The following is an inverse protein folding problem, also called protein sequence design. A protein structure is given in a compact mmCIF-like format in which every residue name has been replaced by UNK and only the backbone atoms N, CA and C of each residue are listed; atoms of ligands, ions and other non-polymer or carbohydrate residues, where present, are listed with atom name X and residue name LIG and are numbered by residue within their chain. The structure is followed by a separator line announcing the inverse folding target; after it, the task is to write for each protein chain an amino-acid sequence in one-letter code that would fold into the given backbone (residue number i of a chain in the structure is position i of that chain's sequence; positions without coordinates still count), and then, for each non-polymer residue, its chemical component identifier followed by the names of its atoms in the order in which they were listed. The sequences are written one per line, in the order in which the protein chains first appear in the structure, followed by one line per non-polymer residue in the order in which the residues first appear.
data_IF_679090386491
#
_entry.id   IF_679090386491
#
_cell.length_a   1.000
_cell.length_b   1.000
_cell.length_c   1.000
_cell.angle_alpha   90.00
_cell.angle_beta   90.00
_cell.angle_gamma   90.00
#
_symmetry.space_group_name_H-M   'P 1'
#
loop_
_entity.id
_entity.type
_entity.pdbx_description
1 polymer ?
#
# COMPACT_ATOMS: atom_id res chain seq x y z
N UNK A 1 31.45 12.51 20.64
CA UNK A 1 31.69 10.64 20.18
C UNK A 1 30.54 9.95 19.90
N UNK A 2 29.67 10.51 18.64
CA UNK A 2 28.60 9.49 18.26
C UNK A 2 29.14 8.29 18.40
N UNK A 3 28.95 7.40 19.51
CA UNK A 3 29.03 5.65 19.18
C UNK A 3 28.43 5.20 17.87
N UNK A 4 29.05 4.72 17.03
CA UNK A 4 28.83 4.08 15.96
C UNK A 4 28.78 2.66 16.19
N UNK A 5 27.30 2.45 16.08
CA UNK A 5 26.52 1.41 16.12
C UNK A 5 26.92 0.76 15.05
N UNK A 6 27.39 -0.37 15.02
CA UNK A 6 28.03 -1.41 14.43
C UNK A 6 26.57 -2.53 14.22
N UNK A 7 25.73 -2.45 13.03
CA UNK A 7 24.57 -2.73 12.59
C UNK A 7 24.75 -4.47 12.15
N UNK A 8 26.34 -5.19 12.77
CA UNK A 8 26.43 -6.07 12.21
C UNK A 8 26.00 -7.20 12.98
N UNK A 9 24.37 -6.91 14.19
CA UNK A 9 24.09 -7.96 14.72
C UNK A 9 22.31 -7.67 14.71
N UNK A 10 21.40 -7.30 13.67
CA UNK A 10 20.59 -7.20 13.32
C UNK A 10 19.88 -8.59 13.50
N UNK A 11 20.62 -9.80 13.45
CA UNK A 11 19.62 -11.16 13.33
C UNK A 11 19.77 -11.26 14.86
N UNK A 12 20.69 -11.24 15.85
CA UNK A 12 20.97 -11.05 17.06
C UNK A 12 19.95 -10.16 18.06
N UNK A 13 19.36 -9.19 17.70
CA UNK A 13 18.27 -8.56 18.47
C UNK A 13 16.99 -8.76 18.24
N UNK A 14 16.09 -9.38 19.48
CA UNK A 14 15.12 -9.74 19.17
C UNK A 14 13.98 -8.59 19.35
N UNK A 15 12.76 -8.90 18.58
CA UNK A 15 11.44 -7.74 17.94
C UNK A 15 11.55 -6.84 20.03
N UNK A 16 11.47 -7.65 20.62
CA UNK A 16 11.13 -7.03 22.10
C UNK A 16 12.23 -5.85 22.38
N UNK A 17 13.71 -6.46 22.61
CA UNK A 17 14.57 -4.86 22.45
C UNK A 17 14.39 -3.70 21.68
N UNK A 18 14.18 -3.91 20.52
CA UNK A 18 13.72 -2.89 19.48
C UNK A 18 12.59 -2.14 19.58
N UNK A 19 11.65 -3.11 19.91
CA UNK A 19 10.03 -2.16 20.96
C UNK A 19 10.83 -1.57 22.42
N UNK A 20 11.46 -2.00 22.90
CA UNK A 20 11.93 -1.20 24.20
C UNK A 20 12.84 -0.15 23.67
N UNK A 21 14.07 0.02 22.88
CA UNK A 21 14.52 1.16 22.13
C UNK A 21 13.83 2.09 21.39
N UNK A 22 13.22 1.54 20.50
CA UNK A 22 12.00 2.13 19.80
C UNK A 22 11.20 3.48 20.08
N UNK A 23 10.47 2.34 21.46
CA UNK A 23 9.24 2.92 22.49
C UNK A 23 9.23 3.78 23.58
N UNK A 24 10.48 3.76 23.66
CA UNK A 24 10.99 4.62 25.00
C UNK A 24 10.33 6.14 25.38
N UNK A 25 10.04 7.10 24.07
CA UNK A 25 9.67 8.38 24.32
C UNK A 25 8.23 8.59 23.80
N UNK A 26 7.89 7.33 23.02
CA UNK A 26 6.31 7.44 22.38
C UNK A 26 5.81 6.22 22.12
N UNK A 27 5.33 6.01 23.46
CA UNK A 27 4.46 4.70 23.54
C UNK A 27 2.89 5.24 22.93
N UNK A 28 2.44 4.66 21.91
CA UNK A 28 1.07 4.71 21.34
C UNK A 28 0.20 3.24 21.28
N UNK A 29 -0.77 3.19 22.21
CA UNK A 29 -1.21 2.64 21.91
C UNK A 29 -1.91 1.97 20.47
N UNK A 30 -1.95 0.72 20.56
CA UNK A 30 -2.68 0.01 18.90
C UNK A 30 -3.51 0.37 18.55
N UNK A 31 -3.55 1.42 17.42
CA UNK A 31 -5.00 1.73 16.95
C UNK A 31 -5.62 0.20 16.42
N UNK A 32 -6.61 -0.18 16.65
CA UNK A 32 -7.19 -1.67 15.80
C UNK A 32 -9.00 -0.89 15.83
N UNK A 33 -9.77 -1.95 15.59
CA UNK A 33 -10.93 -1.92 15.22
C UNK A 33 -11.92 -3.14 15.32
N UNK A 34 -13.22 -3.15 16.13
CA UNK A 34 -13.86 -4.34 16.08
C UNK A 34 -14.74 -4.62 14.68
N UNK A 35 -15.19 -6.04 14.74
CA UNK A 35 -15.45 -6.18 13.33
C UNK A 35 -17.11 -5.86 13.19
N UNK A 36 -17.70 -5.32 14.24
CA UNK A 36 -18.86 -4.82 14.12
C UNK A 36 -19.06 -3.52 13.91
N UNK A 37 -17.44 -2.40 13.51
CA UNK A 37 -17.65 -1.33 13.49
C UNK A 37 -17.82 -0.82 11.84
N UNK A 38 -18.32 0.34 11.65
CA UNK A 38 -18.81 0.91 10.23
C UNK A 38 -17.58 0.72 9.32
N UNK A 39 -17.22 0.34 8.14
CA UNK A 39 -16.87 0.57 7.29
C UNK A 39 -15.80 1.75 6.90
N UNK A 40 -16.99 2.96 7.46
CA UNK A 40 -16.99 4.53 7.53
C UNK A 40 -15.86 4.96 8.81
N UNK A 41 -16.03 3.85 10.09
CA UNK A 41 -15.32 4.35 11.16
C UNK A 41 -13.53 4.01 10.89
N UNK A 42 -13.68 2.55 9.65
CA UNK A 42 -12.62 1.99 9.63
C UNK A 42 -11.84 2.54 8.53
N UNK A 43 -11.93 3.42 8.07
CA UNK A 43 -11.52 4.61 7.34
C UNK A 43 -11.64 5.91 7.87
N UNK A 44 -12.44 6.48 8.85
CA UNK A 44 -11.86 8.03 9.39
C UNK A 44 -10.49 7.25 10.17
N UNK A 45 -10.62 6.27 11.27
CA UNK A 45 -9.42 5.53 11.62
C UNK A 45 -8.19 5.91 11.28
N UNK A 46 -8.23 5.05 9.72
CA UNK A 46 -6.84 5.12 8.90
C UNK A 46 -6.03 6.51 8.46
N UNK A 47 -7.24 7.14 8.40
CA UNK A 47 -6.83 8.50 7.96
C UNK A 47 -6.54 9.27 9.02
N UNK A 48 -7.41 9.30 10.68
CA UNK A 48 -6.90 10.08 11.40
C UNK A 48 -5.53 9.40 12.15
N UNK A 49 -5.36 8.29 12.23
CA UNK A 49 -4.02 8.05 12.50
C UNK A 49 -2.79 7.92 11.44
N UNK A 50 -3.11 8.11 10.58
CA UNK A 50 -1.99 7.69 9.22
C UNK A 50 -1.39 6.41 8.72
N UNK A 51 -2.21 5.57 9.50
CA UNK A 51 -1.91 4.32 9.72
C UNK A 51 -2.63 3.71 7.89
N UNK A 52 -1.60 2.67 7.72
CA UNK A 52 -1.95 1.83 5.95
C UNK A 52 -2.95 0.43 6.40
N UNK A 53 -2.21 0.24 7.61
CA UNK A 53 -2.70 -1.39 8.30
C UNK A 53 -3.63 -1.23 9.71
N UNK A 54 -4.90 -1.66 9.55
CA UNK A 54 -5.93 -1.19 10.54
C UNK A 54 -6.26 -2.93 11.00
N UNK A 55 -5.45 -3.44 12.63
CA UNK A 55 -6.18 -4.55 12.68
C UNK A 55 -7.55 -4.55 13.46
N UNK A 56 -8.03 -5.77 12.98
CA UNK A 56 -9.49 -6.02 13.20
C UNK A 56 -9.41 -6.87 14.08
N UNK A 57 -9.91 -6.26 15.67
CA UNK A 57 -9.96 -7.40 16.76
C UNK A 57 -11.43 -7.50 17.31
N UNK A 58 -11.33 -9.04 17.72
CA UNK A 58 -12.76 -9.85 18.57
C UNK A 58 -12.51 -8.93 19.97
N UNK A 59 -13.71 -8.06 20.37
CA UNK A 59 -13.51 -7.29 21.85
C UNK A 59 -13.65 -8.77 22.38
N UNK A 60 -14.36 -9.63 22.33
CA UNK A 60 -14.63 -10.54 23.40
C UNK A 60 -13.21 -11.61 23.75
N UNK A 61 -12.43 -12.13 22.63
CA UNK A 61 -11.36 -13.38 23.06
C UNK A 61 -10.00 -11.94 22.96
N UNK A 62 -10.13 -11.35 22.05
CA UNK A 62 -8.51 -10.09 21.83
C UNK A 62 -8.15 -10.72 20.71
N UNK A 63 -8.34 -11.80 19.99
CA UNK A 63 -7.70 -12.40 19.10
C UNK A 63 -7.68 -11.12 18.00
N UNK A 64 -7.36 -11.27 16.92
CA UNK A 64 -7.27 -10.52 15.78
C UNK A 64 -8.12 -11.46 14.12
N UNK A 65 -8.71 -11.11 14.04
CA UNK A 65 -9.67 -11.85 12.93
C UNK A 65 -8.90 -11.60 11.34
N UNK A 66 -8.63 -9.97 11.19
CA UNK A 66 -8.15 -10.30 10.00
C UNK A 66 -6.90 -8.62 9.94
N UNK A 67 -6.50 -8.42 9.12
CA UNK A 67 -5.91 -6.79 8.83
C UNK A 67 -6.31 -5.82 7.68
N UNK A 68 -7.23 -5.00 7.70
CA UNK A 68 -7.79 -3.92 6.72
C UNK A 68 -6.41 -2.92 6.33
N UNK A 69 -6.65 -2.95 5.10
CA UNK A 69 -5.89 -2.07 4.30
C UNK A 69 -6.89 -0.90 2.88
N UNK A 70 -6.41 -0.26 2.68
CA UNK A 70 -6.76 0.66 1.48
C UNK A 70 -6.99 0.03 0.49
N UNK A 71 -5.79 -0.87 -0.02
CA UNK A 71 -5.82 -1.96 -1.18
C UNK A 71 -7.46 -2.72 -0.75
N UNK A 72 -7.54 -3.13 0.26
CA UNK A 72 -9.07 -3.86 0.61
C UNK A 72 -10.16 -3.01 0.59
N UNK A 73 -10.05 -2.09 0.95
CA UNK A 73 -10.93 -1.16 0.98
C UNK A 73 -11.57 -0.73 -0.66
N UNK A 74 -10.52 -0.18 -1.04
CA UNK A 74 -10.52 0.23 -2.70
C UNK A 74 -10.84 -0.86 -3.55
N UNK A 75 -10.80 -2.49 -3.52
CA UNK A 75 -11.01 -3.32 -3.96
C UNK A 75 -12.99 -3.67 -3.71
N UNK A 76 -12.67 -3.31 -2.25
CA UNK A 76 -14.22 -3.72 -2.21
C UNK A 76 -15.48 -2.49 -2.58
N UNK A 77 -14.71 -1.30 -2.59
CA UNK A 77 -15.58 -0.11 -3.09
C UNK A 77 -15.82 -0.27 -4.26
N UNK A 78 -14.76 -0.93 -5.07
CA UNK A 78 -15.02 -1.44 -7.00
C UNK A 78 -16.11 -2.17 -6.81
N UNK A 79 -16.07 -2.82 -6.30
CA UNK A 79 -17.47 -4.10 -6.61
C UNK A 79 -18.72 -3.10 -6.45
N UNK A 80 -18.54 -2.04 -5.98
CA UNK A 80 -20.20 -1.15 -5.78
C UNK A 80 -20.10 -0.18 -6.68
N UNK A 81 -19.37 0.18 -7.24
CA UNK A 81 -19.14 0.98 -8.34
C UNK A 81 -19.54 0.95 -9.84
N UNK A 82 -18.75 -0.95 -10.18
CA UNK A 82 -18.49 -1.57 -11.18
C UNK A 82 -20.03 -2.15 -11.43
N UNK A 83 -20.76 -1.70 -12.41
CA UNK A 83 -22.17 -2.76 -12.91
C UNK A 83 -21.47 -4.16 -13.31
N UNK A 84 -22.33 -4.83 -12.55
CA UNK A 84 -21.92 -6.60 -12.70
C UNK A 84 -22.44 -6.72 -13.55
N UNK A 85 -21.56 -7.01 -14.77
CA UNK A 85 -22.08 -7.96 -16.23
C UNK A 85 -22.08 -9.01 -15.78
N UNK A 86 -23.77 -9.49 -15.37
CA UNK A 86 -23.90 -11.05 -15.10
C UNK A 86 -23.93 -11.78 -16.50
N UNK A 87 -22.78 -12.51 -16.69
CA UNK A 87 -22.76 -12.81 -18.25
C UNK A 87 -23.61 -14.57 -17.59
N UNK A 88 -24.95 -13.60 -17.58
CA UNK A 88 -25.92 -15.18 -17.60
C UNK A 88 -25.37 -16.83 -18.16
N UNK A 89 -24.99 -17.35 -17.28
CA UNK A 89 -24.71 -18.82 -17.53
C UNK A 89 -26.03 -19.34 -16.83
N UNK A 90 -26.71 -19.72 -17.90
CA UNK A 90 -27.95 -20.45 -17.96
C UNK A 90 -27.78 -21.38 -17.66
N UNK A 91 -27.39 -22.19 -16.98
CA UNK A 91 -27.59 -23.65 -16.61
C UNK A 91 -28.56 -23.78 -15.91
N UNK A 92 -29.95 -24.25 -16.48
CA UNK A 92 -30.90 -25.03 -16.56
C UNK A 92 -30.43 -26.57 -15.68
N UNK A 93 -31.15 -26.74 -13.74
CA UNK A 93 -30.19 -28.06 -13.55
C UNK A 93 -31.96 -27.44 -12.38
N UNK A 94 -33.31 -29.11 -13.04
CA UNK A 94 -33.99 -29.31 -12.44
C UNK A 94 -33.90 -29.42 -10.49
N UNK A 95 -35.66 -29.20 -9.92
CA UNK A 95 -35.61 -29.23 -8.86
C UNK A 95 -35.47 -29.93 -8.23
N UNK A 96 -34.84 -29.67 -6.57
CA UNK A 96 -35.15 -30.88 -5.60
C UNK A 96 -34.51 -30.36 -4.28
N UNK A 97 -35.01 -29.92 -3.68
CA UNK A 97 -35.20 -29.74 -1.95
C UNK A 97 -34.78 -28.90 -1.02
N UNK A 98 -35.45 -28.41 -0.35
CA UNK A 98 -35.44 -27.62 0.50
C UNK A 98 -34.08 -27.15 1.44
N UNK A 99 -32.98 -26.07 1.25
CA UNK A 99 -32.60 -26.03 2.16
C UNK A 99 -32.25 -24.10 2.10
N UNK A 100 -32.56 -23.69 3.19
CA UNK A 100 -32.74 -21.87 3.54
C UNK A 100 -31.46 -21.61 3.38
N UNK A 101 -30.79 -21.02 1.71
CA UNK A 101 -29.45 -20.28 1.48
C UNK A 101 -29.93 -19.02 1.86
N UNK A 102 -29.22 -18.47 2.50
CA UNK A 102 -29.26 -17.09 2.63
C UNK A 102 -29.02 -16.28 1.25
N UNK A 103 -30.13 -15.25 1.87
CA UNK A 103 -30.42 -14.48 0.05
C UNK A 103 -29.68 -13.72 -0.24
N UNK A 104 -28.72 -13.75 -1.26
CA UNK A 104 -27.80 -12.95 -1.83
C UNK A 104 -28.02 -11.59 -1.71
N UNK A 105 -27.43 -10.89 -1.04
CA UNK A 105 -27.69 -9.50 -1.13
C UNK A 105 -27.73 -8.85 -2.33
N UNK A 106 -28.91 -8.40 -2.50
CA UNK A 106 -29.35 -7.46 -3.74
C UNK A 106 -28.37 -6.20 -3.63
N UNK A 107 -27.20 -6.11 -4.43
CA UNK A 107 -26.71 -4.92 -4.44
C UNK A 107 -27.19 -4.06 -5.40
N UNK A 108 -27.84 -3.45 -5.12
CA UNK A 108 -28.81 -1.95 -5.48
C UNK A 108 -27.68 -1.38 -6.32
N UNK A 109 -27.92 -1.45 -7.74
CA UNK A 109 -26.65 -0.20 -8.32
C UNK A 109 -26.81 0.86 -7.42
N UNK A 110 -25.46 1.68 -6.75
CA UNK A 110 -25.27 2.68 -6.17
C UNK A 110 -25.03 3.39 -7.72
N UNK A 111 -25.51 4.70 -7.76
CA UNK A 111 -25.37 5.25 -8.96
C UNK A 111 -23.90 5.88 -8.53
N UNK A 112 -23.09 5.88 -9.74
CA UNK A 112 -21.71 6.15 -9.77
C UNK A 112 -21.80 7.62 -9.34
N UNK A 113 -20.95 7.91 -8.05
CA UNK A 113 -20.79 9.23 -8.37
C UNK A 113 -20.08 10.69 -9.37
N UNK A 114 -20.39 11.34 -9.69
CA UNK A 114 -19.94 12.48 -10.81
C UNK A 114 -18.22 12.49 -10.67
N UNK A 115 -17.84 12.92 -9.47
CA UNK A 115 -16.72 12.27 -9.53
C UNK A 115 -15.63 11.70 -9.99
N UNK A 116 -16.05 10.67 -9.87
CA UNK A 116 -14.76 9.56 -10.71
C UNK A 116 -15.03 9.86 -12.20
N UNK A 117 -15.98 10.63 -12.59
CA UNK A 117 -15.57 11.08 -14.07
C UNK A 117 -14.42 12.46 -14.23
N UNK A 118 -14.08 12.94 -13.45
CA UNK A 118 -12.87 13.76 -13.07
C UNK A 118 -11.47 13.38 -12.84
N UNK A 119 -11.16 14.38 -13.91
CA UNK A 119 -9.56 14.10 -13.97
C UNK A 119 -8.80 14.63 -12.46
N UNK A 120 -7.48 13.61 -12.43
CA UNK A 120 -6.74 13.88 -11.08
C UNK A 120 -6.73 15.49 -10.51
N UNK A 121 -6.17 16.18 -11.85
CA UNK A 121 -5.71 17.91 -11.99
C UNK A 121 -7.29 18.38 -11.85
N UNK A 122 -8.45 17.99 -12.39
CA UNK A 122 -9.58 18.74 -11.80
C UNK A 122 -10.01 18.27 -10.29
N UNK A 123 -9.56 17.15 -9.51
CA UNK A 123 -9.98 16.81 -8.48
C UNK A 123 -8.87 17.87 -7.63
N UNK A 124 -7.48 18.71 -8.13
CA UNK A 124 -6.49 18.78 -7.36
C UNK A 124 -5.87 17.78 -6.80
N UNK A 125 -5.55 16.35 -7.03
CA UNK A 125 -5.98 14.81 -6.08
C UNK A 125 -3.93 14.68 -6.63
N UNK A 126 -2.87 14.86 -5.62
CA UNK A 126 -1.68 14.54 -5.61
C UNK A 126 -0.63 16.07 -5.40
N UNK A 127 0.76 15.61 -5.77
CA UNK A 127 1.87 16.56 -5.81
C UNK A 127 2.52 17.00 -6.91
N UNK A 128 2.05 17.81 -7.37
CA UNK A 128 2.77 18.36 -9.14
C UNK A 128 4.26 18.79 -9.17
N UNK A 129 4.97 19.56 -7.56
CA UNK A 129 5.67 20.40 -7.79
C UNK A 129 6.83 19.63 -6.86
N UNK A 130 8.04 20.29 -6.93
CA UNK A 130 8.90 19.77 -5.68
C UNK A 130 8.73 17.93 -5.04
N UNK A 131 8.95 17.38 -6.23
CA UNK A 131 8.75 15.93 -6.42
C UNK A 131 10.76 15.28 -5.84
N UNK A 132 10.47 14.69 -4.74
CA UNK A 132 11.67 14.06 -4.85
C UNK A 132 12.30 13.11 -5.57
N UNK A 133 13.19 13.16 -6.11
CA UNK A 133 13.73 11.72 -7.26
C UNK A 133 15.08 10.70 -6.63
N UNK A 134 15.56 10.55 -7.09
CA UNK A 134 16.27 9.79 -7.13
C UNK A 134 16.96 9.20 -9.09
N UNK A 135 18.35 9.46 -9.16
CA UNK A 135 19.04 9.03 -10.07
C UNK A 135 19.08 7.43 -10.28
N UNK A 136 19.24 6.95 -11.27
CA UNK A 136 19.72 5.34 -11.07
C UNK A 136 21.47 4.95 -10.58
N UNK A 137 22.34 6.17 -10.74
CA UNK A 137 23.35 6.60 -10.07
C UNK A 137 23.80 7.05 -8.57
N UNK A 138 22.46 7.44 -8.36
CA UNK A 138 22.31 7.75 -6.98
C UNK A 138 22.94 6.41 -5.81
N UNK A 139 23.29 6.64 -4.84
CA UNK A 139 23.53 5.87 -4.10
C UNK A 139 22.81 5.61 -2.95
N UNK A 140 22.43 4.61 -2.55
CA UNK A 140 21.58 4.24 -1.49
C UNK A 140 21.64 5.05 0.08
N UNK A 141 22.87 5.21 0.37
CA UNK A 141 22.38 6.09 1.70
C UNK A 141 21.87 7.33 1.09
N UNK A 142 22.26 7.88 0.17
CA UNK A 142 21.59 9.37 -0.13
C UNK A 142 19.95 8.96 -0.63
N UNK A 143 19.71 7.95 -1.04
CA UNK A 143 18.27 7.48 -0.97
C UNK A 143 17.63 7.25 0.31
N UNK A 144 18.48 6.89 1.59
CA UNK A 144 17.33 7.00 2.58
C UNK A 144 17.57 7.91 3.27
N UNK A 145 18.34 8.95 3.44
CA UNK A 145 18.66 10.66 3.37
C UNK A 145 17.02 11.25 3.18
N UNK A 146 16.94 11.08 1.95
CA UNK A 146 15.99 11.50 0.93
C UNK A 146 14.38 11.42 1.72
N UNK A 147 14.03 9.63 1.89
CA UNK A 147 13.20 9.10 2.89
C UNK A 147 12.90 9.76 4.02
N UNK A 148 13.89 10.15 5.00
CA UNK A 148 13.46 10.71 6.06
C UNK A 148 13.54 11.89 5.90
N UNK A 149 14.26 12.93 5.04
CA UNK A 149 13.63 14.53 5.25
C UNK A 149 12.64 14.93 4.55
N UNK A 150 11.93 13.77 3.39
CA UNK A 150 10.73 14.16 3.14
C UNK A 150 9.58 13.38 3.32
N UNK A 151 9.76 12.52 4.10
CA UNK A 151 8.91 11.50 4.56
C UNK A 151 7.92 10.71 4.07
N UNK A 152 8.17 10.13 2.83
CA UNK A 152 8.21 9.46 1.67
C UNK A 152 8.70 8.30 2.00
N UNK A 153 8.00 7.41 1.32
CA UNK A 153 8.12 5.97 1.23
C UNK A 153 8.45 5.43 0.10
N UNK A 154 8.56 6.18 -1.13
CA UNK A 154 9.18 5.79 -2.42
C UNK A 154 9.56 7.04 -3.32
N UNK A 155 10.72 6.92 -3.82
CA UNK A 155 11.11 7.72 -4.61
C UNK A 155 10.68 7.74 -6.35
N UNK A 156 10.30 8.00 -7.02
CA UNK A 156 10.61 8.31 -8.69
C UNK A 156 12.35 8.05 -9.01
N UNK A 157 12.90 6.68 -10.22
CA UNK A 157 13.75 6.55 -10.69
C UNK A 157 13.71 7.54 -11.68
N UNK A 158 14.94 8.47 -11.78
CA UNK A 158 14.71 9.27 -12.96
C UNK A 158 16.29 8.87 -13.94
N UNK A 159 16.40 8.46 -15.36
CA UNK A 159 17.24 8.83 -16.42
C UNK A 159 17.50 9.87 -16.60
N UNK A 160 19.03 10.14 -17.11
CA UNK A 160 18.92 11.30 -17.38
C UNK A 160 18.53 12.58 -18.27
N UNK A 161 17.66 12.05 -19.05
CA UNK A 161 15.98 13.13 -19.50
C UNK A 161 15.80 13.56 -18.50
N UNK A 162 15.25 12.98 -17.61
CA UNK A 162 14.67 13.50 -16.16
C UNK A 162 13.49 12.44 -16.52
N UNK A 163 13.13 11.29 -17.42
CA UNK A 163 11.97 10.55 -17.29
C UNK A 163 11.93 9.70 -16.20
N UNK A 164 10.87 9.27 -16.03
CA UNK A 164 10.88 8.22 -14.60
C UNK A 164 10.94 6.78 -15.12
N UNK A 165 12.33 5.81 -14.79
CA UNK A 165 12.58 4.65 -15.34
C UNK A 165 11.63 3.53 -14.01
N UNK A 166 12.20 3.61 -12.94
CA UNK A 166 11.54 2.94 -12.01
C UNK A 166 11.39 3.75 -10.63
N UNK A 167 10.41 3.01 -9.41
CA UNK A 167 10.71 3.23 -8.59
C UNK A 167 11.57 2.69 -7.32
N UNK A 168 12.11 3.16 -6.41
CA UNK A 168 12.77 2.87 -5.40
C UNK A 168 11.54 2.86 -3.79
N UNK A 169 12.06 2.43 -3.41
CA UNK A 169 10.88 2.12 -2.22
C UNK A 169 11.38 1.89 -0.86
N UNK A 170 10.68 1.76 0.38
CA UNK A 170 11.42 1.41 1.85
C UNK A 170 11.22 0.17 1.57
N UNK A 171 10.52 -0.59 0.68
CA UNK A 171 10.53 -1.68 0.48
C UNK A 171 11.56 -2.65 0.19
N UNK A 172 11.90 -1.64 -0.87
CA UNK A 172 13.59 -2.20 -1.39
C UNK A 172 14.41 -2.42 -0.64
N UNK A 173 14.71 -1.76 0.71
CA UNK A 173 15.72 -0.96 1.50
C UNK A 173 15.69 -2.87 2.02
N UNK A 174 14.17 -2.88 2.71
CA UNK A 174 14.14 -3.95 3.40
C UNK A 174 14.54 -5.30 2.65
N UNK A 175 14.87 -5.80 1.51
CA UNK A 175 15.00 -6.61 0.48
C UNK A 175 16.71 -6.70 1.23
N UNK A 176 17.72 -5.39 1.06
CA UNK A 176 18.53 -5.59 1.39
C UNK A 176 19.05 -6.14 3.14
N UNK A 177 18.50 -6.07 3.87
CA UNK A 177 18.62 -6.74 4.96
C UNK A 177 18.39 -7.97 4.56
N UNK A 178 17.34 -8.25 4.47
CA UNK A 178 16.89 -9.99 3.80
C UNK A 178 18.32 -10.73 3.15
N UNK A 179 18.73 -10.14 2.31
CA UNK A 179 20.13 -10.25 1.45
C UNK A 179 21.65 -10.22 2.74
N UNK A 180 21.31 -9.56 3.05
CA UNK A 180 22.93 -9.55 4.08
C UNK A 180 23.83 -8.30 3.71
N UNK A 181 22.93 -7.82 2.85
CA UNK A 181 23.86 -6.83 1.73
C UNK A 181 24.14 -5.49 2.49
N UNK A 182 23.43 -5.14 3.81
CA UNK A 182 22.96 -3.54 4.11
C UNK A 182 24.52 -3.11 4.98
N UNK A 183 25.25 -3.87 4.84
CA UNK A 183 26.60 -3.18 5.17
C UNK A 183 27.12 -2.20 3.94
N UNK A 184 26.79 -2.34 2.83
CA UNK A 184 27.49 -1.37 1.87
C UNK A 184 25.82 -0.46 0.87
N UNK A 185 26.12 0.33 1.51
CA UNK A 185 25.53 1.63 1.26
C UNK A 185 25.40 2.35 0.05
N UNK A 186 26.53 1.88 0.08
CA UNK A 186 27.34 2.82 -1.28
C UNK A 186 26.87 2.34 -2.59
N UNK A 187 26.40 1.18 -2.86
CA UNK A 187 26.00 0.68 -3.95
C UNK A 187 24.84 1.49 -4.23
N UNK A 188 24.46 1.84 -5.52
CA UNK A 188 23.54 2.62 -6.13
C UNK A 188 22.44 2.20 -6.18
N UNK A 189 21.17 2.67 -6.33
CA UNK A 189 20.07 1.99 -6.96
C UNK A 189 19.21 1.79 -7.70
N UNK A 190 20.12 1.48 -8.87
CA UNK A 190 19.94 0.84 -9.64
C UNK A 190 20.34 -0.63 -9.77
N UNK A 191 21.64 -1.20 -9.23
CA UNK A 191 22.35 -1.92 -8.32
C UNK A 191 21.23 -2.67 -7.35
N UNK A 192 20.69 -2.41 -6.62
CA UNK A 192 19.67 -2.69 -5.54
C UNK A 192 18.35 -3.02 -5.57
N UNK A 193 18.16 -2.39 -7.41
CA UNK A 193 16.96 -3.10 -8.10
C UNK A 193 17.23 -4.18 -8.94
N UNK A 194 18.34 -4.29 -9.10
CA UNK A 194 18.72 -5.69 -9.53
C UNK A 194 18.17 -7.23 -8.98
N UNK A 195 18.09 -7.21 -7.89
CA UNK A 195 17.73 -7.87 -6.74
C UNK A 195 16.08 -8.17 -6.97
N UNK A 196 15.68 -7.27 -7.70
CA UNK A 196 13.67 -7.62 -8.07
C UNK A 196 14.05 -8.69 -8.80
N UNK A 197 12.91 -9.43 -8.34
CA UNK A 197 12.46 -10.60 -9.03
C UNK A 197 11.94 -10.10 -10.51
N UNK A 198 12.24 -11.14 -11.35
CA UNK A 198 11.86 -11.14 -12.62
C UNK A 198 10.49 -11.04 -12.75
N UNK A 199 9.91 -10.95 -12.12
CA UNK A 199 8.26 -10.88 -12.30
C UNK A 199 7.89 -9.16 -12.51
N UNK A 200 8.38 -8.24 -12.30
CA UNK A 200 8.85 -7.06 -12.26
C UNK A 200 8.40 -6.39 -13.56
N UNK A 201 7.26 -6.10 -14.10
CA UNK A 201 6.37 -5.81 -15.28
C UNK A 201 6.92 -3.96 -15.60
N UNK A 202 7.45 -3.33 -15.01
CA UNK A 202 7.75 -2.14 -14.62
C UNK A 202 6.65 -1.16 -14.07
N UNK A 203 6.91 0.26 -13.94
CA UNK A 203 6.27 1.07 -13.15
C UNK A 203 5.12 1.14 -13.65
N UNK A 204 3.95 1.35 -13.23
CA UNK A 204 2.24 1.45 -13.40
C UNK A 204 2.41 3.34 -12.70
N UNK A 205 2.04 3.98 -14.07
CA UNK A 205 1.68 5.39 -14.30
C UNK A 205 0.23 5.87 -14.81
N UNK A 206 0.46 6.69 -13.92
CA UNK A 206 -1.08 7.56 -14.43
C UNK A 206 -0.48 8.84 -14.79
N UNK A 207 -1.49 9.24 -15.52
CA UNK A 207 -1.19 10.86 -15.93
C UNK A 207 -2.55 11.75 -15.30
N UNK A 208 -2.04 12.78 -14.73
CA UNK A 208 -3.13 14.08 -14.29
C UNK A 208 -4.08 14.18 -14.80
N UNK A 209 -4.61 14.18 -16.33
CA UNK A 209 -5.65 14.21 -17.11
C UNK A 209 -6.24 13.05 -17.31
N UNK A 210 -5.87 11.58 -16.52
CA UNK A 210 -6.72 10.40 -16.99
C UNK A 210 -7.96 10.60 -15.29
N UNK A 211 -8.84 10.31 -16.08
CA UNK A 211 -10.14 10.24 -14.71
C UNK A 211 -9.89 9.30 -13.15
N UNK A 212 -10.26 9.90 -12.45
CA UNK A 212 -10.31 8.82 -11.22
C UNK A 212 -10.62 7.39 -11.06
N UNK A 213 -12.03 7.34 -11.87
CA UNK A 213 -12.08 5.87 -12.21
C UNK A 213 -11.21 4.76 -12.96
N UNK A 214 -10.41 5.89 -13.30
CA UNK A 214 -9.53 4.56 -14.39
C UNK A 214 -7.95 4.32 -13.55
N UNK A 215 -7.93 5.30 -12.47
CA UNK A 215 -6.98 5.51 -11.98
C UNK A 215 -7.35 3.80 -11.01
N UNK A 216 -8.29 4.33 -10.26
CA UNK A 216 -9.00 3.39 -9.43
C UNK A 216 -9.03 2.11 -10.08
N UNK A 217 -9.05 2.01 -11.29
CA UNK A 217 -9.43 0.21 -11.93
C UNK A 217 -8.27 -0.05 -11.97
N UNK A 218 -7.12 0.70 -12.48
CA UNK A 218 -5.32 0.52 -12.72
C UNK A 218 -5.14 -0.30 -11.20
N UNK A 219 -5.04 0.78 -10.48
CA UNK A 219 -4.87 -0.02 -8.80
C UNK A 219 -5.11 -1.21 -8.44
N UNK A 220 -6.75 -1.76 -8.24
CA UNK A 220 -7.24 -2.72 -8.14
C UNK A 220 -6.93 -3.96 -9.37
N UNK A 221 -6.84 -3.42 -10.28
CA UNK A 221 -6.29 -4.80 -11.75
C UNK A 221 -4.70 -4.96 -10.99
N UNK A 222 -4.13 -4.28 -10.89
CA UNK A 222 -2.39 -4.60 -10.64
C UNK A 222 -2.31 -5.11 -9.22
N UNK A 223 -3.51 -4.96 -8.33
CA UNK A 223 -3.36 -5.43 -6.78
C UNK A 223 -2.11 -4.52 -6.39
N UNK A 224 -1.97 -3.51 -6.57
CA UNK A 224 -0.88 -2.67 -6.20
C UNK A 224 -1.26 -1.85 -4.65
#
# INVERSE_FOLDING_TARGET
ARAQVQIYELEEHKIETWREVYLQDSFKPLVCISPNASLFDAVTSLIRHKIHRLPVIDPDSGNTLYILTHKRILKFLKLFVSPISRRGSRRQSSAGSAGRCPRPLQITEVPKPEFMAKTLEELQIGTYSNIAVVRTSTPIYVALGIFVQHRVSALPVVDDSGRVVDIYSKFDVINLAAEKTYNNLDVTVTRALQHRSHYFEGVLKCYKHETLETIINRLVEAEV
#
